data_IF_688269973090
#
_entry.id   IF_688269973090
#
_cell.length_a   1.000
_cell.length_b   1.000
_cell.length_c   1.000
_cell.angle_alpha   90.00
_cell.angle_beta   90.00
_cell.angle_gamma   90.00
#
_symmetry.space_group_name_H-M   'P 1'
#
loop_
_entity.id
_entity.type
_entity.pdbx_description
1 polymer ?
#
# COMPACT_ATOMS: atom_id res chain seq x y z
N UNK A 1 -4.80 4.40 10.57
CA UNK A 1 -5.66 5.10 10.20
C UNK A 1 -5.06 6.60 9.55
N UNK A 2 -5.45 6.88 8.83
CA UNK A 2 -4.98 8.20 7.59
C UNK A 2 -5.78 9.68 8.36
N UNK A 3 -4.90 10.35 9.11
CA UNK A 3 -5.55 11.97 9.21
C UNK A 3 -4.42 12.94 8.71
N UNK A 4 -5.49 13.76 8.54
CA UNK A 4 -5.09 15.06 8.00
C UNK A 4 -5.63 16.59 8.40
N UNK A 5 -4.78 17.38 9.16
CA UNK A 5 -5.75 18.47 9.29
C UNK A 5 -5.46 19.36 8.25
N UNK A 6 -6.36 20.34 8.08
CA UNK A 6 -6.57 21.41 7.51
C UNK A 6 -6.15 23.06 7.64
N UNK A 7 -5.22 23.36 6.67
CA UNK A 7 -4.83 24.60 7.21
C UNK A 7 -5.91 26.05 7.08
N UNK A 8 -5.90 27.16 7.61
CA UNK A 8 -6.58 28.29 7.35
C UNK A 8 -6.47 28.67 5.88
N UNK A 9 -5.37 28.11 5.06
CA UNK A 9 -5.75 29.00 3.89
C UNK A 9 -5.66 27.65 2.53
N UNK A 10 -5.97 26.57 3.29
CA UNK A 10 -5.57 25.48 2.04
C UNK A 10 -7.32 25.10 1.15
N UNK A 11 -7.20 25.21 0.05
CA UNK A 11 -8.22 24.51 -0.58
C UNK A 11 -8.76 23.25 -0.10
N UNK A 12 -10.12 22.80 -0.20
CA UNK A 12 -10.67 21.51 0.48
C UNK A 12 -10.05 20.21 -0.62
N UNK A 13 -9.85 20.45 -2.26
CA UNK A 13 -9.49 19.63 -2.83
C UNK A 13 -7.80 19.23 -2.36
N UNK A 14 -7.22 20.07 -1.95
CA UNK A 14 -5.44 20.01 -1.48
C UNK A 14 -6.03 19.30 -0.66
N UNK A 15 -6.32 19.53 0.00
CA UNK A 15 -6.95 18.38 1.88
C UNK A 15 -7.00 17.08 1.48
N UNK A 16 -8.29 16.68 0.54
CA UNK A 16 -8.61 15.81 -0.55
C UNK A 16 -7.78 15.06 -0.93
N UNK A 17 -7.00 15.55 -1.73
CA UNK A 17 -5.56 15.06 -2.63
C UNK A 17 -4.38 14.48 -1.41
N UNK A 18 -3.93 14.99 -0.39
CA UNK A 18 -3.54 14.62 0.46
C UNK A 18 -3.54 13.43 1.47
N UNK A 19 -5.08 13.44 1.71
CA UNK A 19 -5.61 12.91 2.40
C UNK A 19 -5.61 11.32 1.90
N UNK A 20 -6.17 11.13 0.29
CA UNK A 20 -6.13 10.23 -0.70
C UNK A 20 -5.13 9.64 -0.43
N UNK A 21 -3.97 10.52 -0.21
CA UNK A 21 -2.28 9.80 -1.06
C UNK A 21 -1.92 9.26 0.31
N UNK A 22 -2.35 9.83 2.17
CA UNK A 22 -1.85 9.32 3.05
C UNK A 22 -2.90 7.92 3.10
N UNK A 23 -3.86 7.84 2.69
CA UNK A 23 -4.87 6.79 2.91
C UNK A 23 -3.43 5.37 2.22
N UNK A 24 -3.98 5.84 0.61
CA UNK A 24 -3.08 4.80 -0.90
C UNK A 24 -1.66 4.20 -0.03
N UNK A 25 -0.86 5.18 0.75
CA UNK A 25 0.42 5.02 1.44
C UNK A 25 0.40 4.16 2.74
N UNK A 26 -0.81 4.52 3.57
CA UNK A 26 -1.44 3.84 4.62
C UNK A 26 -1.72 2.03 4.12
N UNK A 27 -2.11 1.92 2.86
CA UNK A 27 -2.63 0.72 2.53
C UNK A 27 -3.84 -0.17 3.18
N UNK A 28 -4.64 0.94 3.83
CA UNK A 28 -5.40 1.18 4.00
C UNK A 28 -6.96 0.20 3.37
N UNK A 29 -7.03 0.23 2.45
CA UNK A 29 -7.97 -0.16 1.45
C UNK A 29 -7.48 -1.45 0.73
N UNK A 30 -6.35 -1.62 1.28
CA UNK A 30 -5.34 -3.08 0.65
C UNK A 30 -5.82 -4.16 1.79
N UNK A 31 -5.55 -3.30 2.93
CA UNK A 31 -6.05 -3.93 4.14
C UNK A 31 -7.21 -4.67 4.33
N UNK A 32 -8.05 -3.59 3.79
CA UNK A 32 -9.52 -3.95 3.94
C UNK A 32 -9.93 -4.99 3.08
N UNK A 33 -9.65 -5.21 1.93
CA UNK A 33 -9.85 -6.00 0.76
C UNK A 33 -9.20 -7.52 1.81
N UNK A 34 -7.87 -7.53 2.17
CA UNK A 34 -7.51 -8.68 2.32
C UNK A 34 -7.61 -9.31 3.53
N UNK A 35 -9.01 -8.45 4.66
CA UNK A 35 -9.35 -8.61 5.46
C UNK A 35 -10.81 -9.43 5.69
N UNK A 36 -11.10 -9.00 4.30
CA UNK A 36 -12.63 -9.42 4.00
C UNK A 36 -13.11 -10.43 4.17
N UNK A 37 -11.95 -11.78 4.07
CA UNK A 37 -12.14 -13.32 4.01
C UNK A 37 -10.98 -13.77 4.96
N UNK A 38 -11.49 -14.80 5.52
CA UNK A 38 -10.42 -15.78 6.15
C UNK A 38 -9.55 -16.23 5.29
N UNK A 39 -8.29 -16.04 5.15
CA UNK A 39 -7.34 -16.65 4.64
C UNK A 39 -6.58 -17.61 5.60
N UNK A 40 -6.00 -18.84 5.32
CA UNK A 40 -5.90 -20.23 6.08
C UNK A 40 -4.37 -19.65 5.96
N UNK A 41 -3.63 -20.22 7.42
CA UNK A 41 -1.95 -19.58 7.23
C UNK A 41 -1.19 -19.99 6.76
N UNK A 42 -1.73 -21.16 5.83
CA UNK A 42 -0.83 -21.78 4.77
C UNK A 42 -1.03 -20.59 3.62
N UNK A 43 -1.87 -20.05 2.60
CA UNK A 43 -1.89 -19.54 2.01
C UNK A 43 -1.34 -18.08 2.33
N UNK A 44 -1.93 -17.46 3.30
CA UNK A 44 -0.96 -16.30 4.05
C UNK A 44 0.30 -16.47 3.86
N UNK A 45 1.12 -17.60 4.10
CA UNK A 45 2.71 -18.15 3.94
C UNK A 45 2.92 -17.77 2.54
N UNK A 46 2.40 -18.72 1.92
CA UNK A 46 2.93 -18.89 0.31
C UNK A 46 2.49 -17.23 -0.47
N UNK A 47 1.63 -15.98 -0.22
CA UNK A 47 1.52 -15.20 -0.75
C UNK A 47 2.21 -14.29 -0.26
N UNK A 48 2.63 -14.48 0.95
CA UNK A 48 4.10 -13.32 1.61
C UNK A 48 5.34 -13.90 0.95
N UNK A 49 5.68 -15.06 0.38
CA UNK A 49 7.11 -15.82 -0.42
C UNK A 49 6.58 -15.00 -1.87
N UNK A 50 5.94 -15.94 -2.27
CA UNK A 50 5.43 -15.26 -4.00
C UNK A 50 5.78 -13.37 -3.82
N UNK A 51 5.14 -12.79 -3.12
CA UNK A 51 5.53 -11.29 -2.96
C UNK A 51 6.87 -11.32 -3.17
N UNK A 52 7.79 -11.60 -1.57
CA UNK A 52 9.39 -11.31 -1.66
C UNK A 52 10.16 -12.05 -2.97
N UNK A 53 10.00 -13.17 -3.45
CA UNK A 53 10.65 -13.54 -4.59
C UNK A 53 10.28 -12.53 -6.31
N UNK A 54 8.98 -11.83 -6.64
CA UNK A 54 8.84 -11.17 -7.05
C UNK A 54 9.20 -9.56 -7.34
N UNK A 55 9.64 -9.19 -5.83
CA UNK A 55 10.72 -8.04 -5.42
C UNK A 55 11.97 -8.27 -5.73
N UNK A 56 12.52 -9.12 -5.22
CA UNK A 56 14.01 -9.97 -5.59
C UNK A 56 14.52 -9.64 -7.05
N UNK A 57 13.26 -10.50 -7.35
CA UNK A 57 13.40 -10.40 -9.21
C UNK A 57 13.49 -9.12 -10.00
N UNK A 58 12.64 -8.41 -9.21
CA UNK A 58 12.20 -6.78 -10.07
C UNK A 58 13.97 -6.60 -9.81
N UNK A 59 14.21 -6.35 -8.42
CA UNK A 59 15.60 -5.68 -8.50
C UNK A 59 16.86 -6.19 -9.46
N UNK A 60 16.82 -7.73 -9.42
CA UNK A 60 18.06 -7.91 -10.24
C UNK A 60 17.51 -7.03 -11.82
N UNK A 61 16.31 -7.41 -12.41
CA UNK A 61 16.16 -6.81 -13.28
C UNK A 61 16.65 -5.31 -13.82
N UNK A 62 16.23 -4.78 -12.24
CA UNK A 62 16.72 -2.92 -12.42
C UNK A 62 18.60 -3.15 -12.14
N UNK A 63 19.13 -3.83 -11.98
CA UNK A 63 20.52 -3.90 -11.63
C UNK A 63 21.19 -4.02 -12.98
N UNK A 64 20.54 -5.40 -13.72
CA UNK A 64 21.05 -5.64 -14.72
C UNK A 64 20.64 -4.48 -16.03
N UNK A 65 19.74 -3.27 -16.09
CA UNK A 65 19.11 -2.38 -16.93
C UNK A 65 19.96 -1.44 -16.75
N UNK A 66 20.82 -1.04 -15.81
CA UNK A 66 21.77 -0.09 -15.47
C UNK A 66 23.12 -0.68 -15.97
#
# INVERSE_FOLDING_TARGET
MAEVVVGENESFESALRRFNKKVQQAGILSEARRREHYEKPSVRRKRKEAARRRKIEAKLKQQQSR
#
